data_IF_101224298953
#
_entry.id   IF_101224298953
#
_cell.length_a   1.000
_cell.length_b   1.000
_cell.length_c   1.000
_cell.angle_alpha   90.00
_cell.angle_beta   90.00
_cell.angle_gamma   90.00
#
_symmetry.space_group_name_H-M   'P 1'
#
loop_
_entity.id
_entity.type
_entity.pdbx_description
1 polymer ?
#
# COMPACT_ATOMS: atom_id res chain seq x y z
N UNK A 1 15.25 -15.89 -29.94
CA UNK A 1 16.62 -15.67 -29.21
C UNK A 1 16.35 -14.73 -28.31
N UNK A 2 16.00 -13.67 -28.49
CA UNK A 2 15.62 -12.19 -27.31
C UNK A 2 15.49 -12.57 -26.26
N UNK A 3 14.45 -13.58 -25.71
CA UNK A 3 13.72 -14.03 -24.68
C UNK A 3 15.32 -15.18 -24.24
N UNK A 4 15.74 -16.04 -24.82
CA UNK A 4 16.83 -17.00 -24.20
C UNK A 4 17.81 -16.02 -23.71
N UNK A 5 18.37 -15.01 -24.60
CA UNK A 5 19.02 -14.05 -23.80
C UNK A 5 18.84 -13.45 -22.75
N UNK A 6 17.96 -12.58 -22.56
CA UNK A 6 17.68 -12.15 -21.59
C UNK A 6 17.05 -13.25 -20.49
N UNK A 7 16.70 -14.46 -20.23
CA UNK A 7 16.38 -15.15 -19.31
C UNK A 7 18.36 -15.35 -18.66
N UNK A 8 19.14 -16.04 -19.61
CA UNK A 8 20.80 -16.33 -19.69
C UNK A 8 21.10 -15.17 -18.90
N UNK A 9 21.09 -13.50 -19.42
CA UNK A 9 21.73 -12.37 -18.45
C UNK A 9 21.32 -12.79 -17.28
N UNK A 10 20.31 -12.55 -16.88
CA UNK A 10 19.50 -12.75 -15.81
C UNK A 10 19.96 -13.84 -14.58
N UNK A 11 19.73 -14.97 -15.30
CA UNK A 11 20.26 -15.88 -14.89
C UNK A 11 22.01 -15.93 -13.78
N UNK A 12 22.87 -15.32 -14.98
CA UNK A 12 24.02 -14.79 -14.43
C UNK A 12 24.29 -14.04 -13.13
N UNK A 13 23.21 -13.42 -12.76
CA UNK A 13 23.02 -12.26 -11.53
C UNK A 13 22.48 -12.05 -10.39
N UNK A 14 21.44 -13.45 -10.35
CA UNK A 14 20.93 -14.10 -9.41
C UNK A 14 20.14 -15.66 -9.84
N UNK A 15 20.19 -16.28 -8.48
CA UNK A 15 19.51 -16.97 -8.53
C UNK A 15 18.26 -17.08 -8.36
N UNK A 16 17.48 -16.25 -7.41
CA UNK A 16 16.18 -15.81 -7.52
C UNK A 16 15.65 -15.48 -8.00
N UNK A 17 14.78 -15.41 -9.44
CA UNK A 17 14.36 -14.73 -10.47
C UNK A 17 13.36 -15.37 -11.09
N UNK A 18 12.01 -15.26 -11.08
CA UNK A 18 10.66 -15.67 -12.02
C UNK A 18 10.59 -15.16 -13.27
N UNK A 19 11.12 -15.79 -14.62
CA UNK A 19 11.09 -15.34 -15.51
C UNK A 19 9.31 -15.64 -16.46
N UNK A 20 8.24 -14.57 -16.89
CA UNK A 20 7.38 -15.16 -17.35
C UNK A 20 7.31 -14.68 -19.01
N UNK A 21 6.66 -15.64 -19.97
CA UNK A 21 7.04 -15.54 -21.32
C UNK A 21 6.68 -16.42 -21.68
N UNK A 22 5.53 -16.13 -23.40
CA UNK A 22 4.53 -16.54 -23.89
C UNK A 22 5.30 -17.93 -24.76
N UNK A 23 6.38 -17.88 -25.06
CA UNK A 23 7.44 -18.47 -25.70
C UNK A 23 7.26 -19.95 -25.24
N UNK A 24 7.02 -21.47 -25.93
CA UNK A 24 7.07 -22.71 -25.39
C UNK A 24 8.82 -23.03 -25.90
N UNK A 25 9.39 -22.42 -26.78
CA UNK A 25 10.66 -22.99 -27.21
C UNK A 25 11.58 -23.46 -26.21
N UNK A 26 12.09 -24.73 -26.03
CA UNK A 26 12.96 -25.22 -24.79
C UNK A 26 14.07 -23.85 -24.57
N UNK A 27 14.77 -23.24 -23.53
CA UNK A 27 15.69 -22.53 -23.23
C UNK A 27 17.15 -22.82 -23.39
N UNK A 28 17.29 -24.15 -22.69
CA UNK A 28 18.52 -25.08 -23.03
C UNK A 28 19.44 -24.24 -21.97
N UNK A 29 19.10 -23.46 -21.30
CA UNK A 29 20.05 -22.76 -20.19
C UNK A 29 20.26 -23.34 -19.10
N UNK A 30 21.94 -23.97 -18.82
CA UNK A 30 22.65 -24.05 -17.23
C UNK A 30 21.70 -23.44 -15.60
N UNK A 31 21.55 -24.00 -15.36
CA UNK A 31 20.66 -23.76 -14.42
C UNK A 31 19.85 -22.97 -14.14
N UNK A 32 18.83 -23.02 -15.42
CA UNK A 32 17.58 -22.38 -15.68
C UNK A 32 16.18 -23.36 -15.71
N UNK A 33 15.53 -23.51 -14.50
CA UNK A 33 14.93 -24.47 -14.49
C UNK A 33 13.28 -23.98 -15.35
N UNK A 34 12.86 -24.28 -16.66
CA UNK A 34 11.82 -24.22 -17.12
C UNK A 34 10.78 -25.26 -17.00
N UNK A 35 9.79 -24.40 -16.99
CA UNK A 35 8.29 -24.88 -16.43
C UNK A 35 7.10 -24.84 -17.69
N UNK A 36 6.93 -24.97 -18.53
CA UNK A 36 6.21 -25.36 -19.99
C UNK A 36 4.55 -25.42 -19.38
N UNK A 37 3.76 -24.35 -19.34
CA UNK A 37 2.58 -24.73 -18.47
C UNK A 37 1.51 -25.25 -20.05
N UNK A 38 0.63 -26.10 -19.61
CA UNK A 38 -0.36 -26.35 -20.35
C UNK A 38 -1.48 -25.32 -20.96
N UNK A 39 -1.72 -24.80 -22.28
CA UNK A 39 -3.01 -23.67 -22.59
C UNK A 39 -4.29 -24.20 -21.49
N UNK A 40 -4.98 -23.51 -21.44
CA UNK A 40 -6.56 -23.46 -20.75
C UNK A 40 -7.44 -24.31 -21.51
N UNK A 41 -7.69 -25.17 -21.06
CA UNK A 41 -8.33 -26.95 -21.95
C UNK A 41 -9.62 -26.48 -22.69
N UNK A 42 -10.40 -25.21 -22.59
CA UNK A 42 -11.62 -25.14 -22.99
C UNK A 42 -11.76 -23.72 -23.69
N UNK A 43 -10.73 -23.25 -24.21
CA UNK A 43 -10.96 -21.47 -24.98
C UNK A 43 -9.74 -22.25 -26.19
N UNK A 44 -9.89 -21.71 -27.50
CA UNK A 44 -9.31 -21.30 -28.63
C UNK A 44 -9.47 -19.86 -28.77
N UNK A 45 -8.39 -19.41 -29.67
CA UNK A 45 -8.49 -17.92 -30.61
C UNK A 45 -8.27 -16.89 -28.58
N UNK A 46 -8.73 -15.66 -29.13
CA UNK A 46 -8.55 -14.68 -28.46
C UNK A 46 -9.22 -14.57 -26.94
N UNK A 47 -10.07 -16.06 -26.54
CA UNK A 47 -10.69 -16.57 -25.13
C UNK A 47 -9.63 -16.83 -24.72
N UNK A 48 -8.70 -17.46 -25.11
CA UNK A 48 -7.64 -18.69 -24.68
C UNK A 48 -6.99 -17.38 -24.22
N UNK A 49 -6.24 -16.37 -24.54
CA UNK A 49 -5.41 -15.26 -24.19
C UNK A 49 -6.08 -14.23 -23.40
N UNK A 50 -7.26 -14.13 -23.21
CA UNK A 50 -8.15 -13.46 -22.21
C UNK A 50 -8.33 -13.99 -20.94
N UNK A 51 -8.63 -15.67 -21.02
CA UNK A 51 -8.76 -16.08 -19.96
C UNK A 51 -7.21 -16.81 -19.11
N UNK A 52 -6.61 -16.94 -19.99
CA UNK A 52 -5.11 -16.97 -19.40
C UNK A 52 -4.44 -16.55 -18.51
N UNK A 53 -4.47 -15.33 -17.59
CA UNK A 53 -4.44 -15.06 -16.69
C UNK A 53 -4.83 -15.66 -15.06
N UNK A 54 -6.08 -15.75 -15.56
CA UNK A 54 -7.57 -16.92 -14.61
C UNK A 54 -6.53 -18.07 -14.50
N UNK A 55 -5.93 -18.72 -15.57
CA UNK A 55 -5.60 -19.80 -15.97
C UNK A 55 -4.31 -19.67 -15.32
N UNK A 56 -3.69 -19.18 -15.39
CA UNK A 56 -2.24 -19.26 -14.70
C UNK A 56 -1.74 -18.60 -13.59
N UNK A 57 -2.17 -17.94 -13.43
CA UNK A 57 -2.50 -16.89 -11.58
C UNK A 57 -1.91 -18.09 -10.63
N UNK A 58 -3.05 -19.03 -10.21
CA UNK A 58 -2.98 -19.28 -8.92
C UNK A 58 -1.42 -20.12 -9.16
N UNK A 59 -1.20 -21.20 -10.16
CA UNK A 59 -0.11 -21.68 -10.36
C UNK A 59 1.34 -21.08 -10.16
N UNK A 60 1.64 -19.83 -11.05
CA UNK A 60 2.60 -19.15 -10.84
C UNK A 60 2.53 -18.39 -9.29
N UNK A 61 1.66 -17.85 -8.56
CA UNK A 61 1.14 -17.99 -7.40
C UNK A 61 2.09 -18.85 -6.59
N UNK A 62 1.80 -19.86 -6.20
CA UNK A 62 2.35 -21.63 -5.85
C UNK A 62 3.86 -21.48 -6.35
N UNK A 63 4.19 -21.29 -6.90
CA UNK A 63 5.75 -21.31 -7.28
C UNK A 63 6.45 -20.02 -6.29
N UNK A 64 5.99 -18.89 -6.77
CA UNK A 64 6.38 -17.36 -6.04
C UNK A 64 6.37 -17.57 -4.97
N UNK A 65 5.55 -18.30 -4.06
CA UNK A 65 5.23 -18.30 -2.45
C UNK A 65 6.52 -19.24 -2.22
N UNK A 66 6.45 -20.34 -2.94
CA UNK A 66 7.78 -21.37 -2.71
C UNK A 66 9.22 -20.65 -2.70
N UNK A 67 9.47 -20.25 -3.85
CA UNK A 67 11.20 -19.87 -4.54
C UNK A 67 11.22 -18.24 -4.01
N UNK A 68 10.24 -17.49 -3.69
CA UNK A 68 10.28 -15.91 -3.21
C UNK A 68 11.32 -15.60 -4.10
N UNK A 69 11.33 -14.86 -5.31
CA UNK A 69 11.99 -14.67 -6.22
C UNK A 69 12.10 -12.74 -5.71
N UNK A 70 13.49 -12.48 -6.45
CA UNK A 70 14.00 -11.59 -5.47
C UNK A 70 13.23 -10.65 -6.82
N UNK A 71 13.04 -10.75 -8.07
CA UNK A 71 12.38 -10.24 -9.20
C UNK A 71 11.61 -10.99 -9.53
N UNK A 72 10.41 -10.46 -10.53
CA UNK A 72 9.53 -10.69 -11.77
C UNK A 72 10.15 -10.42 -12.70
N UNK A 73 10.71 -10.78 -13.80
CA UNK A 73 10.86 -10.31 -15.01
C UNK A 73 9.57 -11.33 -16.05
N UNK A 74 8.73 -10.28 -17.17
CA UNK A 74 8.16 -10.85 -17.82
C UNK A 74 8.27 -9.65 -18.90
N UNK A 75 8.03 -10.66 -20.37
CA UNK A 75 8.23 -10.39 -21.58
C UNK A 75 6.71 -10.43 -21.77
N UNK A 76 6.25 -8.49 -21.92
CA UNK A 76 4.90 -8.81 -21.78
C UNK A 76 4.32 -9.30 -23.08
N UNK A 77 2.73 -9.82 -23.41
CA UNK A 77 2.08 -10.73 -24.09
C UNK A 77 0.85 -10.30 -23.85
N UNK A 78 0.19 -9.90 -25.16
CA UNK A 78 -1.02 -9.39 -25.62
C UNK A 78 -1.79 -9.76 -24.42
N UNK A 79 -2.80 -9.45 -23.49
CA UNK A 79 -3.99 -9.72 -22.49
C UNK A 79 -3.32 -10.20 -21.10
N UNK A 80 -2.05 -10.61 -21.48
CA UNK A 80 -1.20 -11.19 -19.84
C UNK A 80 -1.22 -10.11 -18.29
N UNK A 81 -1.42 -10.64 -17.30
CA UNK A 81 -1.89 -9.37 -16.22
C UNK A 81 -0.96 -10.09 -15.16
N UNK A 82 -0.60 -11.69 -14.93
CA UNK A 82 -0.06 -11.95 -14.31
C UNK A 82 1.12 -12.12 -13.50
N UNK A 83 2.37 -11.24 -14.38
CA UNK A 83 3.04 -11.03 -13.40
C UNK A 83 3.33 -9.50 -12.79
N UNK A 84 1.93 -8.83 -13.32
CA UNK A 84 1.63 -6.92 -12.66
C UNK A 84 0.86 -7.40 -11.33
N UNK A 85 -0.17 -8.62 -11.48
CA UNK A 85 -1.10 -8.86 -10.55
C UNK A 85 -0.37 -9.50 -9.52
N UNK A 86 0.81 -10.52 -9.82
CA UNK A 86 1.78 -11.08 -8.45
C UNK A 86 2.84 -10.04 -7.77
N UNK A 87 3.19 -9.21 -8.73
CA UNK A 87 3.91 -8.34 -8.21
C UNK A 87 2.97 -7.50 -7.28
N UNK A 88 2.21 -6.94 -7.48
CA UNK A 88 0.87 -5.93 -6.81
C UNK A 88 1.08 -6.95 -5.21
N UNK A 89 0.12 -8.29 -5.64
CA UNK A 89 0.09 -9.28 -4.25
C UNK A 89 1.58 -9.65 -3.68
N UNK A 90 2.50 -9.37 -3.93
CA UNK A 90 3.49 -10.94 -3.49
C UNK A 90 4.49 -9.54 -2.97
N UNK A 91 4.49 -7.90 -3.15
CA UNK A 91 4.78 -7.10 -3.48
C UNK A 91 6.57 -7.58 -3.59
N UNK A 92 6.50 -8.15 -5.09
CA UNK A 92 7.94 -8.53 -5.81
C UNK A 92 8.15 -7.63 -6.65
N UNK A 93 9.42 -6.86 -6.82
CA UNK A 93 9.45 -5.78 -8.02
C UNK A 93 9.66 -6.43 -9.43
N UNK A 94 8.83 -5.40 -10.39
CA UNK A 94 8.48 -6.05 -11.36
C UNK A 94 9.44 -5.62 -12.78
N UNK A 95 10.08 -6.66 -13.39
CA UNK A 95 10.71 -6.22 -14.63
C UNK A 95 9.96 -6.40 -16.11
N UNK A 96 9.35 -5.45 -17.01
CA UNK A 96 8.25 -5.64 -17.93
C UNK A 96 9.69 -5.34 -19.26
N UNK A 97 9.59 -6.27 -19.99
CA UNK A 97 9.72 -6.22 -21.58
C UNK A 97 8.80 -5.60 -22.43
N UNK A 98 8.37 -4.32 -22.24
CA UNK A 98 7.82 -3.49 -23.48
C UNK A 98 8.30 -3.80 -24.97
N UNK A 99 7.79 -4.48 -26.19
CA UNK A 99 7.94 -4.33 -27.29
C UNK A 99 7.63 -3.10 -28.07
N UNK A 100 6.06 -2.98 -27.64
CA UNK A 100 5.31 -1.84 -28.03
C UNK A 100 3.73 -2.30 -28.59
N UNK A 101 2.82 -1.75 -28.14
CA UNK A 101 1.21 -2.28 -28.44
C UNK A 101 1.04 -2.85 -29.63
N UNK A 102 1.28 -2.21 -30.74
CA UNK A 102 1.44 -2.71 -32.25
C UNK A 102 2.53 -4.14 -31.98
N UNK A 103 3.47 -4.39 -31.78
CA UNK A 103 4.01 -5.65 -31.77
C UNK A 103 3.85 -6.29 -30.69
N UNK A 104 2.97 -5.88 -29.48
CA UNK A 104 2.40 -7.15 -28.83
C UNK A 104 0.59 -7.79 -29.93
N UNK A 105 -0.04 -6.60 -30.24
CA UNK A 105 -1.64 -7.75 -30.83
C UNK A 105 -0.67 -7.86 -31.67
N UNK A 106 0.20 -7.45 -33.01
CA UNK A 106 0.38 -8.26 -34.15
C UNK A 106 1.11 -9.87 -33.82
N UNK A 107 2.08 -9.84 -32.83
CA UNK A 107 2.43 -11.55 -32.85
C UNK A 107 1.17 -11.70 -31.78
N UNK A 108 0.23 -11.28 -31.08
CA UNK A 108 -1.27 -12.43 -30.16
C UNK A 108 -1.85 -12.91 -31.85
N UNK A 109 -1.99 -11.96 -32.43
CA UNK A 109 -3.54 -12.25 -33.79
C UNK A 109 -3.07 -12.07 -34.83
N UNK A 110 -1.38 -12.57 -35.91
CA UNK A 110 -1.09 -12.53 -36.54
C UNK A 110 -1.71 -11.72 -37.97
N UNK A 111 -1.83 -10.18 -37.10
CA UNK A 111 -2.24 -9.35 -37.95
C UNK A 111 -4.03 -8.91 -37.71
N UNK A 112 -4.89 -9.71 -37.47
CA UNK A 112 -6.60 -9.39 -37.19
C UNK A 112 -6.58 -8.65 -36.20
N UNK A 113 -7.61 -7.79 -36.48
CA UNK A 113 -8.39 -6.86 -35.46
C UNK A 113 -8.52 -7.62 -34.42
N UNK A 114 -8.72 -6.68 -33.44
CA UNK A 114 -8.94 -7.97 -31.83
C UNK A 114 -10.48 -7.58 -31.62
N UNK A 115 -11.49 -8.84 -31.41
CA UNK A 115 -12.38 -9.01 -30.43
C UNK A 115 -12.31 -8.07 -29.34
N UNK A 116 -11.43 -8.05 -28.09
CA UNK A 116 -11.42 -7.90 -27.23
C UNK A 116 -10.20 -6.30 -26.85
N UNK A 117 -10.57 -5.49 -27.38
CA UNK A 117 -9.49 -3.93 -28.01
C UNK A 117 -9.42 -3.58 -26.30
N UNK A 118 -10.64 -3.43 -25.79
CA UNK A 118 -10.35 -2.92 -24.01
C UNK A 118 -9.43 -3.80 -23.15
N UNK A 119 -9.97 -5.06 -23.18
CA UNK A 119 -9.00 -5.78 -22.06
C UNK A 119 -7.94 -6.20 -22.71
N UNK A 120 -7.48 -6.21 -23.55
CA UNK A 120 -5.59 -6.11 -24.12
C UNK A 120 -5.11 -4.64 -23.40
N UNK A 121 -5.86 -3.33 -23.97
CA UNK A 121 -5.23 -2.48 -23.19
C UNK A 121 -5.12 -2.39 -21.81
N UNK A 122 -6.21 -2.86 -20.83
CA UNK A 122 -6.48 -2.99 -19.93
C UNK A 122 -5.12 -3.29 -19.14
N UNK A 123 -4.98 -4.64 -19.54
CA UNK A 123 -3.69 -5.84 -19.31
C UNK A 123 -2.41 -5.00 -19.50
N UNK A 124 -2.17 -4.74 -20.56
CA UNK A 124 -0.61 -3.51 -20.65
C UNK A 124 -0.89 -2.11 -19.91
N UNK A 125 -1.84 -1.53 -19.70
CA UNK A 125 -1.89 -0.61 -18.65
C UNK A 125 -1.60 -1.13 -17.56
N UNK A 126 -1.94 -2.17 -16.81
CA UNK A 126 -1.82 -2.56 -15.61
C UNK A 126 -0.46 -2.77 -15.70
N UNK A 127 0.02 -3.85 -16.44
CA UNK A 127 1.48 -4.60 -16.58
C UNK A 127 2.30 -3.37 -16.53
N UNK A 128 2.35 -2.04 -17.26
CA UNK A 128 3.51 -0.91 -17.14
C UNK A 128 3.21 0.00 -15.89
N UNK A 129 2.46 0.35 -15.30
CA UNK A 129 1.52 0.75 -14.26
C UNK A 129 2.69 0.27 -13.04
N UNK A 130 2.34 -1.13 -13.27
CA UNK A 130 3.03 -1.92 -12.19
C UNK A 130 4.32 -1.98 -12.24
N UNK A 131 5.13 -2.06 -13.73
CA UNK A 131 6.19 -2.35 -13.49
C UNK A 131 6.97 -1.46 -12.91
N UNK A 132 8.14 -1.54 -11.55
CA UNK A 132 9.13 -1.33 -11.24
C UNK A 132 10.32 -0.89 -12.10
N UNK A 133 10.30 -1.41 -12.96
CA UNK A 133 10.95 -1.03 -15.07
C UNK A 133 10.96 -1.55 -15.74
N UNK A 134 10.68 -0.81 -16.86
CA UNK A 134 9.82 -0.91 -18.06
C UNK A 134 11.48 -0.78 -18.91
N UNK A 135 11.38 -2.00 -20.16
CA UNK A 135 12.26 -1.84 -20.94
C UNK A 135 11.81 -1.86 -22.39
N UNK A 136 12.49 -1.24 -22.68
CA UNK A 136 11.97 -1.34 -24.37
C UNK A 136 12.44 -0.71 -25.67
N UNK A 137 12.61 -0.85 -26.38
CA UNK A 137 12.94 -0.87 -27.62
C UNK A 137 12.94 0.63 -27.82
N UNK A 138 14.06 1.69 -28.22
CA UNK A 138 13.70 3.11 -29.28
C UNK A 138 12.61 3.46 -29.44
N UNK A 139 12.23 2.34 -30.55
CA UNK A 139 10.96 3.21 -31.03
C UNK A 139 9.15 2.87 -30.14
N UNK A 140 9.55 1.84 -28.88
CA UNK A 140 8.91 2.43 -28.00
C UNK A 140 8.61 3.45 -26.76
N UNK A 141 9.59 3.95 -27.19
CA UNK A 141 9.77 4.97 -25.67
C UNK A 141 8.35 6.58 -25.87
N UNK A 142 8.42 6.81 -26.98
CA UNK A 142 7.42 8.04 -27.36
C UNK A 142 5.94 7.30 -27.15
N UNK A 143 5.91 6.15 -26.91
CA UNK A 143 4.43 5.64 -26.57
C UNK A 143 4.02 5.74 -24.85
N UNK A 144 5.32 5.13 -24.34
CA UNK A 144 5.50 4.95 -22.69
C UNK A 144 5.40 6.35 -22.22
N UNK A 145 6.19 7.52 -22.90
CA UNK A 145 6.01 8.92 -22.57
C UNK A 145 4.21 9.34 -22.60
N UNK A 146 4.09 9.03 -23.65
CA UNK A 146 2.62 9.46 -24.09
C UNK A 146 1.72 9.16 -23.36
N UNK A 147 1.77 8.13 -22.55
CA UNK A 147 1.06 7.38 -21.57
C UNK A 147 1.37 7.60 -19.68
N UNK A 148 2.27 8.95 -19.69
CA UNK A 148 2.99 8.99 -18.38
C UNK A 148 3.41 8.10 -17.38
N UNK A 149 3.87 7.11 -18.48
CA UNK A 149 4.88 6.34 -17.63
C UNK A 149 6.59 7.43 -17.08
N UNK A 150 6.68 7.24 -15.75
CA UNK A 150 7.97 7.58 -15.36
C UNK A 150 9.07 7.46 -16.37
N UNK A 151 9.75 8.48 -16.72
CA UNK A 151 11.17 8.24 -17.59
C UNK A 151 12.01 7.92 -16.56
N UNK A 152 12.22 8.05 -15.37
CA UNK A 152 13.26 7.48 -14.53
C UNK A 152 13.22 5.90 -14.88
N UNK A 153 12.28 5.32 -14.94
CA UNK A 153 11.61 3.84 -14.66
C UNK A 153 11.85 2.87 -15.94
N UNK A 154 12.30 4.32 -17.29
CA UNK A 154 12.02 3.42 -18.74
C UNK A 154 13.71 3.28 -18.93
N UNK A 155 14.45 1.87 -19.39
CA UNK A 155 15.29 1.88 -20.00
C UNK A 155 15.59 1.17 -21.24
N UNK A 156 15.72 2.30 -22.19
CA UNK A 156 15.87 1.63 -23.56
C UNK A 156 16.91 1.23 -23.68
N UNK A 157 17.07 0.16 -24.45
CA UNK A 157 17.55 -0.97 -24.98
C UNK A 157 17.91 -0.84 -26.52
N UNK A 158 18.95 -0.85 -27.03
CA UNK A 158 18.80 -1.27 -28.43
C UNK A 158 19.16 -2.38 -28.93
N UNK A 159 18.86 -2.59 -30.21
CA UNK A 159 18.67 -3.75 -30.46
C UNK A 159 19.66 -4.92 -30.38
N UNK A 160 20.78 -4.07 -30.11
CA UNK A 160 22.43 -4.94 -30.60
C UNK A 160 22.63 -4.84 -29.02
N UNK A 161 22.48 -3.84 -28.25
CA UNK A 161 22.88 -3.89 -26.66
C UNK A 161 22.50 -4.67 -25.68
N UNK A 162 22.70 -5.54 -25.06
CA UNK A 162 22.00 -6.61 -24.33
C UNK A 162 21.43 -5.84 -23.05
N UNK A 163 20.58 -6.61 -22.29
CA UNK A 163 19.37 -6.03 -21.57
C UNK A 163 20.57 -5.79 -19.62
N UNK A 164 21.27 -6.89 -20.20
CA UNK A 164 21.94 -7.46 -18.81
C UNK A 164 22.96 -5.99 -18.11
N UNK A 165 23.79 -5.30 -18.68
CA UNK A 165 23.98 -3.83 -18.21
C UNK A 165 23.14 -2.89 -17.44
N UNK A 166 22.16 -2.52 -18.14
CA UNK A 166 20.92 -1.58 -17.46
C UNK A 166 20.53 -2.53 -16.03
N UNK A 167 20.08 -3.54 -16.09
CA UNK A 167 19.35 -4.70 -15.61
C UNK A 167 20.39 -4.65 -14.27
N UNK A 168 21.93 -4.90 -14.74
CA UNK A 168 22.64 -5.11 -13.63
C UNK A 168 23.05 -3.81 -12.54
N UNK A 169 23.25 -2.72 -13.18
CA UNK A 169 23.24 -1.29 -12.53
C UNK A 169 21.84 -1.14 -11.73
N UNK A 170 20.75 -1.30 -12.01
CA UNK A 170 19.24 -2.07 -11.34
C UNK A 170 19.31 -2.62 -10.20
N UNK A 171 19.75 -3.63 -10.44
CA UNK A 171 20.17 -4.89 -9.25
C UNK A 171 20.95 -4.29 -8.17
N UNK A 172 22.34 -3.65 -8.89
CA UNK A 172 22.97 -3.18 -7.91
C UNK A 172 22.57 -1.78 -7.44
N UNK A 173 22.28 -1.28 -7.73
CA UNK A 173 21.48 0.27 -7.75
C UNK A 173 20.33 0.10 -6.14
N UNK A 174 19.57 -1.04 -6.33
CA UNK A 174 18.82 -1.94 -5.55
C UNK A 174 19.59 -2.09 -3.76
N UNK A 175 20.66 -2.63 -4.53
CA UNK A 175 21.49 -3.20 -3.13
C UNK A 175 22.52 -1.65 -2.67
N UNK A 176 22.72 -1.15 -3.13
CA UNK A 176 24.00 -0.05 -2.90
C UNK A 176 22.89 1.60 -2.66
N UNK A 177 21.65 1.76 -3.05
CA UNK A 177 20.57 2.37 -2.30
C UNK A 177 20.48 1.80 -0.86
N UNK A 178 20.56 2.61 0.18
CA UNK A 178 19.71 2.38 1.40
C UNK A 178 18.46 1.81 1.04
N UNK A 179 18.20 1.09 0.99
CA UNK A 179 16.85 -0.07 1.62
C UNK A 179 16.34 0.66 2.70
N UNK A 180 15.44 1.29 2.21
CA UNK A 180 14.13 1.85 3.33
C UNK A 180 14.07 0.55 3.88
N UNK A 181 14.47 0.12 4.86
CA UNK A 181 14.38 -1.44 5.35
C UNK A 181 12.78 -1.25 5.41
N UNK A 182 11.95 -2.53 4.79
CA UNK A 182 10.26 -2.71 4.93
C UNK A 182 9.97 -2.99 6.15
N UNK A 183 10.36 -2.81 7.06
CA UNK A 183 10.08 -3.53 9.12
C UNK A 183 11.04 -2.42 9.41
N UNK A 184 10.86 -1.54 10.60
CA UNK A 184 11.86 -0.89 11.53
C UNK A 184 11.77 -2.22 12.27
N UNK A 185 12.88 -2.57 12.88
CA UNK A 185 13.27 -3.57 14.26
C UNK A 185 12.71 -3.25 15.88
N UNK A 186 11.29 -3.47 15.83
CA UNK A 186 11.00 -2.88 16.84
C UNK A 186 11.14 -3.86 18.34
N UNK A 187 12.32 -4.94 18.45
CA UNK A 187 12.23 -5.46 19.40
C UNK A 187 10.98 -6.42 20.16
N UNK A 188 9.79 -6.18 19.33
CA UNK A 188 8.38 -6.19 19.98
C UNK A 188 7.63 -7.59 18.31
N UNK A 189 7.73 -8.67 18.86
CA UNK A 189 7.59 -9.85 18.00
C UNK A 189 5.95 -9.97 17.46
N UNK A 190 5.12 -8.72 18.16
CA UNK A 190 3.39 -8.37 17.65
C UNK A 190 3.64 -7.40 16.96
N UNK A 191 4.69 -6.34 17.29
CA UNK A 191 4.69 -5.18 16.05
C UNK A 191 5.68 -5.27 14.58
N UNK A 192 6.53 -6.20 14.64
CA UNK A 192 6.99 -6.77 13.65
C UNK A 192 5.91 -7.63 12.95
N UNK A 193 4.80 -8.45 13.56
CA UNK A 193 3.98 -8.78 12.18
C UNK A 193 2.88 -7.92 11.97
N UNK A 194 2.84 -6.98 12.64
CA UNK A 194 1.68 -5.71 12.67
C UNK A 194 1.74 -5.46 11.67
N UNK A 195 3.29 -4.61 11.39
CA UNK A 195 3.79 -3.79 10.24
C UNK A 195 3.92 -4.66 8.57
N UNK A 196 3.85 -5.94 8.54
CA UNK A 196 2.93 -6.91 7.29
C UNK A 196 1.85 -6.68 7.03
N UNK A 197 1.05 -6.60 8.18
CA UNK A 197 -0.35 -6.36 8.04
C UNK A 197 -0.43 -4.76 7.16
N UNK A 198 -0.31 -4.16 7.46
CA UNK A 198 -0.54 -2.56 7.50
C UNK A 198 -0.05 -2.40 6.18
N UNK A 199 1.26 -2.85 5.75
CA UNK A 199 1.30 -2.56 4.53
C UNK A 199 1.06 -3.08 3.31
N UNK A 200 0.23 -4.34 3.60
CA UNK A 200 -0.78 -4.96 2.34
C UNK A 200 -2.01 -4.14 2.55
N UNK A 201 -2.90 -3.84 3.69
CA UNK A 201 -3.93 -3.39 3.93
C UNK A 201 -3.90 -1.71 4.49
N UNK A 202 -3.91 -1.23 3.36
CA UNK A 202 -3.87 0.39 3.94
C UNK A 202 -4.96 1.10 4.16
N UNK A 203 -5.39 1.75 5.51
CA UNK A 203 -6.53 1.90 6.46
C UNK A 203 -6.68 3.05 5.19
N UNK A 204 -8.04 2.91 5.02
CA UNK A 204 -9.17 3.62 3.55
C UNK A 204 -8.84 3.41 2.67
N UNK A 205 -8.04 2.51 2.22
CA UNK A 205 -8.47 2.21 0.77
C UNK A 205 -9.23 1.61 -0.04
N UNK A 206 -9.75 0.90 0.96
CA UNK A 206 -11.10 0.07 1.01
C UNK A 206 -12.65 1.02 0.11
N UNK A 207 -12.43 2.86 0.78
CA UNK A 207 -13.67 3.40 0.73
C UNK A 207 -13.92 3.79 -0.83
N UNK A 208 -12.33 4.30 -1.29
CA UNK A 208 -12.80 4.36 -2.77
C UNK A 208 -13.23 3.23 -3.82
N UNK A 209 -14.24 3.24 -4.50
CA UNK A 209 -14.47 2.57 -5.72
C UNK A 209 -14.77 2.68 -7.05
N UNK A 210 -14.65 4.00 -7.35
CA UNK A 210 -15.24 4.39 -8.71
C UNK A 210 -13.55 4.94 -9.56
N UNK A 211 -12.25 5.32 -8.61
CA UNK A 211 -10.98 5.43 -9.18
C UNK A 211 -10.19 4.41 -8.95
N UNK A 212 -9.46 4.85 -10.01
CA UNK A 212 -8.24 3.88 -9.97
C UNK A 212 -6.84 3.89 -8.85
N UNK A 213 -6.89 3.25 -8.17
CA UNK A 213 -5.65 3.10 -7.41
C UNK A 213 -4.42 3.95 -7.35
N UNK A 214 -3.80 4.08 -6.78
CA UNK A 214 -2.68 5.34 -6.81
C UNK A 214 -2.62 6.64 -8.04
N UNK A 215 -3.92 6.97 -8.33
CA UNK A 215 -4.38 8.44 -8.72
C UNK A 215 -4.59 9.42 -7.85
N UNK A 216 -4.64 10.26 -8.45
CA UNK A 216 -5.00 11.77 -7.77
C UNK A 216 -6.38 11.39 -7.53
N UNK A 217 -7.31 11.37 -8.51
CA UNK A 217 -8.66 10.91 -8.11
C UNK A 217 -9.01 9.76 -7.32
N UNK A 218 -8.50 9.03 -6.51
CA UNK A 218 -8.61 8.06 -6.08
C UNK A 218 -8.21 8.40 -4.36
N UNK A 219 -7.01 9.04 -4.11
CA UNK A 219 -6.90 10.50 -3.05
C UNK A 219 -7.88 11.06 -2.56
N UNK A 220 -8.38 11.82 -4.00
CA UNK A 220 -9.63 12.86 -3.86
C UNK A 220 -10.27 12.09 -3.07
N UNK A 221 -11.49 10.84 -3.81
CA UNK A 221 -12.25 9.76 -3.26
C UNK A 221 -12.56 9.73 -1.76
N UNK A 222 -11.12 8.84 -1.68
CA UNK A 222 -11.19 8.36 -0.38
C UNK A 222 -11.27 9.98 0.51
N UNK A 223 -10.59 10.86 0.20
CA UNK A 223 -11.56 12.06 1.18
C UNK A 223 -12.46 12.66 1.05
N UNK A 224 -13.06 12.80 -0.15
CA UNK A 224 -14.52 12.80 0.11
C UNK A 224 -15.32 11.89 0.67
N UNK A 225 -14.99 10.96 0.88
CA UNK A 225 -15.86 10.00 1.90
C UNK A 225 -15.59 9.99 3.20
N UNK A 226 -14.57 10.12 3.47
CA UNK A 226 -13.47 10.68 4.97
C UNK A 226 -14.58 11.84 5.50
N UNK A 227 -14.39 12.70 4.80
CA UNK A 227 -15.51 14.35 5.16
C UNK A 227 -16.50 14.54 4.56
N UNK A 228 -16.99 13.43 3.54
CA UNK A 228 -18.52 14.09 2.87
C UNK A 228 -19.57 12.72 4.55
N UNK A 229 -18.92 11.34 4.25
CA UNK A 229 -19.19 10.82 4.94
C UNK A 229 -19.27 9.94 6.44
N UNK A 230 -17.85 9.52 6.47
CA UNK A 230 -17.52 9.08 7.29
C UNK A 230 -17.75 9.78 8.98
N UNK A 231 -16.84 11.09 8.49
CA UNK A 231 -16.54 12.20 9.80
C UNK A 231 -16.74 13.71 9.09
N UNK A 232 -18.24 14.00 9.31
CA UNK A 232 -18.06 15.65 8.22
C UNK A 232 -17.83 16.50 9.55
N UNK A 233 -17.61 16.15 10.99
CA UNK A 233 -17.28 17.14 11.50
C UNK A 233 -15.52 17.01 12.06
N UNK A 234 -14.80 16.40 11.22
CA UNK A 234 -13.37 16.15 11.41
C UNK A 234 -12.97 17.11 11.04
N UNK A 235 -12.78 17.59 10.12
CA UNK A 235 -12.18 18.93 9.46
C UNK A 235 -11.83 20.06 10.36
N UNK A 236 -13.33 20.66 11.24
CA UNK A 236 -13.37 21.62 12.12
C UNK A 236 -13.00 20.65 13.28
N UNK A 237 -12.98 19.58 14.01
CA UNK A 237 -12.74 19.32 15.28
C UNK A 237 -11.22 19.14 15.72
N UNK A 238 -10.23 18.44 14.07
CA UNK A 238 -9.24 18.54 14.22
C UNK A 238 -8.06 19.65 13.72
N UNK A 239 -8.70 20.82 13.69
CA UNK A 239 -8.54 21.99 13.43
C UNK A 239 -7.56 21.83 12.07
N UNK A 240 -7.70 21.34 10.78
CA UNK A 240 -6.89 21.24 9.99
C UNK A 240 -6.06 22.81 9.15
N UNK A 241 -7.56 23.78 9.54
CA UNK A 241 -6.86 24.70 8.81
C UNK A 241 -6.14 26.13 9.76
N UNK A 242 -5.86 25.54 10.99
CA UNK A 242 -5.59 26.45 11.86
C UNK A 242 -4.17 26.51 12.68
N UNK A 243 -3.29 25.72 11.92
CA UNK A 243 -1.83 25.50 11.89
C UNK A 243 -1.20 26.11 10.67
N UNK A 244 -1.23 26.79 10.11
CA UNK A 244 -0.81 27.68 8.72
C UNK A 244 0.83 28.38 9.71
N UNK A 245 1.99 27.74 9.02
CA UNK A 245 3.54 28.03 9.25
C UNK A 245 4.20 27.27 11.15
N UNK A 246 3.44 26.28 11.26
CA UNK A 246 3.44 25.82 12.60
C UNK A 246 3.93 24.00 11.98
N UNK A 247 5.07 23.51 13.04
CA UNK A 247 5.18 22.13 12.78
C UNK A 247 4.21 21.56 13.57
N UNK A 248 4.06 20.64 12.39
CA UNK A 248 2.84 19.73 12.76
C UNK A 248 3.76 18.09 12.40
N UNK A 249 3.78 16.98 13.52
CA UNK A 249 3.47 15.65 13.40
C UNK A 249 1.97 15.22 13.13
N UNK A 250 1.94 14.60 12.16
CA UNK A 250 1.36 13.22 12.68
C UNK A 250 1.63 11.78 12.69
N UNK A 251 1.01 10.65 13.60
CA UNK A 251 1.56 9.52 14.39
C UNK A 251 0.43 8.32 13.65
N UNK A 252 0.71 7.92 12.93
CA UNK A 252 0.27 6.27 11.69
C UNK A 252 -0.70 7.54 10.72
N UNK A 253 0.08 8.07 10.13
CA UNK A 253 -0.68 8.87 8.63
C UNK A 253 -1.43 8.12 7.60
N UNK A 254 -1.04 6.90 7.50
CA UNK A 254 -1.84 5.99 6.63
C UNK A 254 -1.92 6.16 5.19
N UNK A 255 -2.89 7.20 4.55
CA UNK A 255 -2.79 7.43 2.83
C UNK A 255 -2.33 9.11 3.02
N UNK A 256 -1.80 9.23 4.09
CA UNK A 256 -1.62 10.97 4.37
C UNK A 256 -2.56 11.78 3.75
N UNK A 257 -3.89 11.42 4.11
CA UNK A 257 -5.20 12.12 4.02
C UNK A 257 -5.58 13.61 4.74
N UNK A 258 -5.45 13.30 6.18
CA UNK A 258 -5.08 14.21 6.73
C UNK A 258 -3.99 15.07 7.38
N UNK A 259 -3.41 14.56 6.56
CA UNK A 259 -1.86 15.27 6.70
C UNK A 259 -1.55 16.50 5.45
N UNK A 260 -2.27 15.70 4.51
CA UNK A 260 -2.44 16.73 3.32
C UNK A 260 -3.39 18.09 3.68
N UNK A 261 -4.65 17.94 4.79
CA UNK A 261 -5.18 18.75 5.01
C UNK A 261 -4.20 19.92 5.78
N UNK A 262 -3.54 19.71 6.54
CA UNK A 262 -2.48 20.56 7.24
C UNK A 262 -1.74 21.18 6.38
N UNK A 263 -0.95 20.43 5.49
CA UNK A 263 -0.42 20.94 4.58
C UNK A 263 -0.95 21.82 3.52
N UNK A 264 -2.58 21.72 3.00
CA UNK A 264 -3.00 22.53 1.75
C UNK A 264 -3.35 23.79 2.88
N UNK A 265 -3.15 23.91 4.13
CA UNK A 265 -3.46 24.72 4.67
C UNK A 265 -2.31 25.35 5.59
N UNK A 266 -1.07 25.31 4.65
CA UNK A 266 0.24 25.92 5.13
C UNK A 266 0.96 25.61 6.43
N UNK A 267 0.65 24.22 7.14
CA UNK A 267 1.46 23.69 8.04
C UNK A 267 2.34 22.87 7.18
N UNK A 268 3.45 22.88 7.95
CA UNK A 268 5.21 22.21 8.40
C UNK A 268 4.99 20.74 8.28
N UNK A 269 4.55 19.90 7.82
CA UNK A 269 3.87 18.29 8.11
C UNK A 269 4.91 17.54 8.01
N UNK A 270 4.77 16.44 8.96
CA UNK A 270 6.32 15.08 9.03
C UNK A 270 5.03 14.05 9.76
N UNK A 271 5.61 13.07 9.08
CA UNK A 271 4.42 11.81 9.37
C UNK A 271 5.35 10.78 9.82
N UNK A 272 5.18 9.96 10.79
CA UNK A 272 5.81 9.22 11.47
C UNK A 272 4.77 7.65 11.31
N UNK A 273 5.16 6.70 10.71
CA UNK A 273 4.47 5.72 10.39
C UNK A 273 5.24 4.22 10.46
N UNK A 274 4.45 3.66 11.35
CA UNK A 274 5.23 2.15 11.65
C UNK A 274 5.37 1.12 10.27
N UNK A 275 4.40 1.47 9.01
CA UNK A 275 3.98 0.65 8.16
C UNK A 275 4.82 1.40 6.61
N UNK A 276 5.63 1.06 6.43
CA UNK A 276 6.42 1.52 5.28
C UNK A 276 5.72 1.56 4.11
N UNK A 277 4.60 0.77 3.69
CA UNK A 277 3.17 0.95 2.62
C UNK A 277 3.08 1.82 2.50
N UNK A 278 2.20 2.30 3.95
CA UNK A 278 1.37 3.81 4.31
C UNK A 278 2.33 5.18 3.99
N UNK A 279 3.52 4.99 4.39
CA UNK A 279 4.51 6.27 3.96
C UNK A 279 4.83 6.27 2.55
N UNK A 280 4.74 5.21 2.10
CA UNK A 280 5.08 5.08 0.29
C UNK A 280 3.92 6.16 -0.57
N UNK A 281 2.44 5.65 -0.10
CA UNK A 281 1.16 6.15 -0.13
C UNK A 281 1.12 7.64 0.01
N UNK A 282 0.94 7.87 1.23
CA UNK A 282 1.17 9.55 1.63
C UNK A 282 2.61 9.83 0.79
N UNK A 283 3.24 9.76 0.35
CA UNK A 283 4.89 10.25 -0.30
C UNK A 283 3.68 10.56 -1.21
N UNK A 284 2.77 9.14 -2.45
CA UNK A 284 2.23 9.75 -3.43
C UNK A 284 1.40 10.71 -3.79
N UNK A 285 0.37 10.49 -2.39
CA UNK A 285 -0.58 11.41 -2.09
C UNK A 285 0.13 12.82 -2.38
N UNK A 286 1.23 13.22 -1.88
CA UNK A 286 1.96 14.55 -1.45
C UNK A 286 2.46 14.98 -2.27
N UNK A 287 2.81 14.20 -3.59
CA UNK A 287 3.41 14.24 -4.87
C UNK A 287 2.42 14.72 -5.91
N UNK A 288 1.72 13.89 -6.29
CA UNK A 288 0.10 14.25 -6.76
C UNK A 288 -0.51 15.67 -6.61
N UNK A 289 -0.60 16.11 -5.37
CA UNK A 289 -1.31 17.25 -5.18
C UNK A 289 0.13 18.47 -4.74
N UNK A 290 0.98 18.09 -5.54
CA UNK A 290 2.42 19.30 -5.15
C UNK A 290 2.35 19.70 -3.68
N UNK A 291 2.27 19.00 -2.86
CA UNK A 291 2.50 19.08 -0.94
C UNK A 291 3.88 18.85 -0.72
N UNK A 292 4.29 19.11 -0.05
CA UNK A 292 5.61 19.38 0.99
C UNK A 292 5.62 18.30 2.35
N UNK A 293 6.04 17.38 2.52
CA UNK A 293 6.00 16.63 3.79
C UNK A 293 7.26 16.10 4.35
N UNK A 294 7.52 15.92 5.65
CA UNK A 294 8.89 14.49 5.76
C UNK A 294 8.13 13.58 6.33
N UNK A 295 8.63 12.04 5.43
CA UNK A 295 7.88 10.69 5.53
C UNK A 295 8.91 9.94 6.78
N UNK A 296 8.54 9.49 7.84
CA UNK A 296 9.84 8.88 8.56
C UNK A 296 9.33 7.37 8.99
N UNK A 297 9.87 6.64 8.65
CA UNK A 297 9.74 5.30 8.97
C UNK A 297 10.34 5.51 10.37
N UNK A 298 9.16 4.67 11.21
CA UNK A 298 9.94 4.99 13.11
C UNK A 298 8.84 3.93 13.93
N UNK A 299 8.95 3.62 15.10
CA UNK A 299 7.82 3.11 16.02
C UNK A 299 7.72 4.42 16.71
N UNK A 300 6.09 4.26 17.12
CA UNK A 300 5.84 5.93 17.58
C UNK A 300 6.03 5.53 18.77
N UNK A 301 6.43 4.98 19.50
CA UNK A 301 6.62 4.20 21.01
C UNK A 301 7.86 4.52 21.68
N UNK A 302 8.94 5.19 20.88
CA UNK A 302 10.09 6.06 20.61
C UNK A 302 10.36 6.89 19.42
N UNK A 303 9.76 8.35 19.56
CA UNK A 303 10.09 8.65 18.70
C UNK A 303 11.70 9.08 17.86
N UNK A 304 11.96 9.38 17.01
CA UNK A 304 13.57 9.93 16.08
C UNK A 304 13.53 11.36 15.98
N UNK A 305 12.74 12.08 17.36
CA UNK A 305 12.97 13.81 17.49
C UNK A 305 13.46 13.73 18.39
N UNK A 306 13.87 15.09 18.34
CA UNK A 306 14.74 15.92 19.60
C UNK A 306 13.03 16.34 20.63
N UNK A 307 13.36 16.96 21.96
CA UNK A 307 12.48 17.43 23.01
C UNK A 307 12.00 18.63 22.38
N UNK A 308 10.64 18.70 22.55
CA UNK A 308 10.33 20.29 21.79
C UNK A 308 10.62 20.94 19.81
N UNK A 309 10.23 19.62 19.56
CA UNK A 309 10.32 20.06 18.31
C UNK A 309 9.25 20.39 16.90
N UNK A 310 7.84 19.89 17.80
CA UNK A 310 6.65 19.96 16.97
C UNK A 310 5.80 21.36 17.93
N UNK A 311 4.96 21.79 17.29
CA UNK A 311 3.62 22.67 17.76
C UNK A 311 2.71 22.57 17.76
N UNK A 312 2.55 21.08 17.09
CA UNK A 312 0.88 20.01 17.14
C UNK A 312 1.13 18.97 16.89
N UNK A 313 1.12 17.56 17.92
CA UNK A 313 0.95 16.15 17.46
C UNK A 313 -0.10 15.57 17.12
N UNK A 314 -0.49 15.37 15.81
CA UNK A 314 -2.07 14.84 15.45
C UNK A 314 -1.72 13.45 15.52
N UNK A 315 -3.18 12.72 15.90
CA UNK A 315 -3.07 10.86 15.75
C UNK A 315 -4.33 10.69 15.59
N UNK A 316 -5.01 10.34 14.05
CA UNK A 316 -6.21 9.63 14.45
C UNK A 316 -6.47 8.85 14.01
N UNK A 317 -6.96 7.43 15.38
CA UNK A 317 -7.47 6.04 15.28
C UNK A 317 -5.69 5.16 15.57
N UNK A 318 -4.68 5.72 15.86
CA UNK A 318 -3.49 4.64 15.59
C UNK A 318 -3.03 4.29 17.44
N UNK A 319 -3.23 5.26 17.76
CA UNK A 319 -2.86 5.26 19.66
C UNK A 319 -3.06 3.85 20.17
N UNK A 320 -4.47 3.58 19.99
CA UNK A 320 -5.15 2.65 20.49
C UNK A 320 -4.84 0.90 20.25
N UNK A 321 -4.30 1.10 18.80
CA UNK A 321 -3.33 -0.64 18.23
C UNK A 321 -2.07 -0.54 18.75
N UNK A 322 -1.45 0.34 19.45
CA UNK A 322 0.11 0.42 20.25
C UNK A 322 -0.12 -0.73 21.16
N UNK A 323 1.00 -1.38 21.72
CA UNK A 323 1.43 -2.22 22.70
C UNK A 323 1.50 -1.39 23.73
N UNK A 324 2.37 -0.66 24.10
CA UNK A 324 2.79 0.55 25.38
C UNK A 324 1.84 1.71 24.32
N UNK A 325 0.45 2.37 24.64
CA UNK A 325 0.08 3.95 24.31
C UNK A 325 1.08 4.74 25.12
N UNK A 326 0.53 4.18 26.58
CA UNK A 326 1.68 5.34 27.75
C UNK A 326 2.73 5.48 27.31
N UNK A 327 3.50 4.94 26.17
CA UNK A 327 4.77 5.33 25.77
C UNK A 327 4.80 6.01 24.43
N UNK A 328 3.74 6.07 23.67
CA UNK A 328 3.36 6.68 22.63
C UNK A 328 2.91 8.62 23.41
N UNK A 329 2.13 8.59 24.02
CA UNK A 329 1.75 9.10 24.69
C UNK A 329 3.07 10.27 25.66
N UNK A 330 3.99 9.39 26.30
CA UNK A 330 5.07 10.10 26.50
C UNK A 330 5.85 11.04 25.59
N UNK A 331 5.78 10.58 24.36
CA UNK A 331 6.73 10.72 23.10
C UNK A 331 6.10 11.81 22.53
N UNK A 332 4.60 11.95 22.43
CA UNK A 332 4.16 13.09 22.25
C UNK A 332 4.07 14.46 23.38
N UNK A 333 4.22 14.12 24.55
CA UNK A 333 4.29 15.58 25.43
C UNK A 333 5.73 15.77 25.55
N UNK A 334 6.87 14.85 24.69
CA UNK A 334 8.66 15.08 24.71
C UNK A 334 8.84 16.14 23.84
N UNK A 335 8.12 15.58 22.85
CA UNK A 335 8.69 16.57 21.10
C UNK A 335 7.19 17.74 21.14
N UNK A 336 6.45 17.93 21.85
CA UNK A 336 5.85 19.07 21.74
C UNK A 336 6.76 20.33 22.78
N UNK A 337 6.61 21.26 22.21
CA UNK A 337 7.21 22.27 22.48
C UNK A 337 6.42 22.83 23.68
N UNK A 338 6.76 24.07 25.01
CA UNK A 338 6.00 24.58 25.62
C UNK A 338 4.90 25.44 24.93
N UNK A 339 3.55 25.31 25.73
CA UNK A 339 2.62 25.26 24.31
C UNK A 339 1.63 24.79 23.02
N UNK A 340 2.75 23.74 22.69
CA UNK A 340 1.98 23.03 21.69
C UNK A 340 1.18 22.04 22.07
N UNK A 341 0.25 21.30 21.00
CA UNK A 341 -1.00 20.71 21.62
C UNK A 341 -0.97 19.44 20.52
N UNK A 342 -1.61 18.02 21.36
CA UNK A 342 -2.19 17.26 21.06
C UNK A 342 -3.61 17.24 20.47
N UNK A 343 -3.63 16.56 19.34
CA UNK A 343 -4.94 16.27 18.98
C UNK A 343 -5.20 14.78 18.72
N UNK A 344 -5.54 13.86 19.67
CA UNK A 344 -5.73 12.53 19.50
C UNK A 344 -6.92 11.67 19.09
N UNK A 345 -7.13 10.94 18.56
CA UNK A 345 -8.56 10.23 18.50
C UNK A 345 -8.24 8.46 18.80
N UNK A 346 -9.14 8.33 20.08
CA UNK A 346 -9.10 6.79 20.51
C UNK A 346 -10.40 6.31 20.75
N UNK A 347 -10.55 5.24 20.83
CA UNK A 347 -12.30 3.99 21.00
C UNK A 347 -12.63 4.48 21.91
N UNK A 348 -13.64 4.83 21.93
CA UNK A 348 -14.61 5.14 23.19
C UNK A 348 -14.92 3.79 23.22
N UNK A 349 -14.91 3.52 25.15
CA UNK A 349 -15.52 2.42 25.56
C UNK A 349 -16.84 2.89 25.51
N UNK A 350 -17.75 2.10 25.84
CA UNK A 350 -19.65 2.39 26.18
C UNK A 350 -20.31 3.36 25.53
N UNK A 351 -19.87 3.32 23.84
CA UNK A 351 -20.49 3.33 22.86
C UNK A 351 -22.33 2.79 22.59
N UNK A 352 -22.77 3.26 22.22
CA UNK A 352 -24.52 2.10 21.69
C UNK A 352 -24.09 1.05 20.93
N UNK A 353 -23.45 1.17 19.91
CA UNK A 353 -23.03 0.54 18.88
C UNK A 353 -21.65 -0.64 20.32
N UNK A 354 -20.82 0.18 21.04
CA UNK A 354 -20.07 -1.07 21.93
C UNK A 354 -21.08 -2.49 22.60
N UNK A 355 -21.69 -1.64 23.62
CA UNK A 355 -23.09 -2.37 24.07
C UNK A 355 -23.66 -2.93 23.44
N UNK A 356 -24.25 -2.98 22.63
CA UNK A 356 -25.67 -3.44 21.51
C UNK A 356 -24.86 -4.08 20.49
N UNK A 357 -23.82 -4.22 20.09
CA UNK A 357 -23.50 -5.19 18.88
C UNK A 357 -22.61 -5.91 19.40
N UNK A 358 -21.34 -5.40 20.25
CA UNK A 358 -20.24 -5.91 20.67
C UNK A 358 -20.23 -6.64 21.87
N UNK A 359 -21.19 -6.06 22.48
CA UNK A 359 -21.55 -7.17 24.28
C UNK A 359 -22.58 -7.74 23.96
N UNK A 360 -23.32 -7.20 23.79
CA UNK A 360 -24.55 -7.85 24.00
C UNK A 360 -24.81 -8.91 22.77
N UNK A 361 -24.78 -8.42 21.18
CA UNK A 361 -25.10 -9.26 20.18
C UNK A 361 -23.92 -10.70 19.64
N UNK A 362 -22.87 -10.12 19.65
CA UNK A 362 -21.43 -11.01 19.62
C UNK A 362 -20.75 -11.69 20.55
N UNK A 363 -20.93 -11.04 21.96
CA UNK A 363 -20.95 -11.39 22.91
C UNK A 363 -21.75 -12.54 23.64
N UNK A 364 -22.87 -11.96 23.76
CA UNK A 364 -23.96 -12.85 24.43
C UNK A 364 -24.64 -13.57 23.62
N UNK A 365 -25.23 -13.50 22.55
CA UNK A 365 -26.27 -13.99 21.66
C UNK A 365 -25.63 -14.83 20.89
N UNK A 366 -24.44 -14.26 20.03
CA UNK A 366 -23.25 -15.63 19.49
C UNK A 366 -22.39 -16.35 20.38
N UNK A 367 -22.52 -16.14 21.96
CA UNK A 367 -21.82 -16.65 22.66
C UNK A 367 -20.43 -16.54 22.68
N UNK A 368 -19.93 -15.58 22.01
CA UNK A 368 -18.01 -15.12 21.49
C UNK A 368 -17.48 -14.68 23.17
N UNK A 369 -18.28 -14.26 24.39
CA UNK A 369 -17.66 -14.14 25.32
C UNK A 369 -17.71 -15.39 26.26
N UNK A 370 -18.15 -16.54 25.87
CA UNK A 370 -18.14 -17.75 26.51
C UNK A 370 -16.49 -18.56 26.27
N UNK A 371 -15.94 -17.97 24.59
CA UNK A 371 -14.76 -18.28 24.21
C UNK A 371 -13.38 -17.55 24.08
N UNK A 372 -14.51 -16.11 24.18
CA UNK A 372 -12.74 -14.93 23.75
C UNK A 372 -12.91 -13.80 24.98
N UNK A 373 -12.38 -13.20 25.24
CA UNK A 373 -11.89 -11.94 25.56
C UNK A 373 -12.31 -10.25 24.67
N UNK A 374 -13.05 -9.83 25.34
CA UNK A 374 -13.51 -8.42 24.95
C UNK A 374 -12.35 -7.95 23.98
N UNK A 375 -11.37 -8.08 23.53
CA UNK A 375 -10.28 -7.44 23.20
C UNK A 375 -9.89 -8.52 21.61
N UNK A 376 -10.02 -9.98 21.93
CA UNK A 376 -10.34 -10.63 20.93
C UNK A 376 -11.40 -10.30 20.06
N UNK A 377 -12.58 -10.16 20.54
CA UNK A 377 -14.10 -9.87 20.52
C UNK A 377 -13.65 -8.48 19.03
N UNK A 378 -13.20 -7.77 19.60
CA UNK A 378 -13.26 -6.28 19.15
C UNK A 378 -12.28 -6.24 17.61
N UNK A 379 -10.74 -6.97 17.85
CA UNK A 379 -10.11 -7.34 16.98
C UNK A 379 -10.51 -8.11 15.48
N UNK A 380 -11.92 -9.31 16.33
CA UNK A 380 -12.18 -9.78 15.26
C UNK A 380 -13.15 -9.30 14.29
N UNK A 381 -14.01 -8.29 15.14
CA UNK A 381 -14.87 -7.42 14.57
C UNK A 381 -15.14 -6.10 14.33
N UNK A 382 -14.12 -5.33 14.77
CA UNK A 382 -14.00 -3.47 14.72
C UNK A 382 -13.19 -3.53 13.58
N UNK A 383 -11.98 -4.62 13.30
CA UNK A 383 -10.87 -4.53 12.04
C UNK A 383 -10.94 -5.62 11.16
N UNK A 384 -11.92 -6.23 10.64
CA UNK A 384 -12.08 -7.24 9.53
C UNK A 384 -10.89 -6.43 8.72
N UNK A 385 -9.50 -7.66 8.75
CA UNK A 385 -8.49 -7.79 7.80
C UNK A 385 -8.92 -8.56 6.60
N UNK A 386 -8.60 -8.42 5.72
CA UNK A 386 -9.19 -9.65 4.53
C UNK A 386 -8.15 -11.19 4.56
N UNK A 387 -7.43 -11.10 5.44
CA UNK A 387 -6.47 -12.01 5.86
C UNK A 387 -6.74 -12.88 7.36
N UNK A 388 -7.27 -12.55 7.82
CA UNK A 388 -7.69 -13.01 9.30
C UNK A 388 -6.71 -12.51 10.62
N UNK A 389 -5.92 -11.64 10.27
CA UNK A 389 -5.29 -10.78 11.35
C UNK A 389 -5.56 -9.82 12.13
N UNK A 390 -5.31 -10.24 12.97
CA UNK A 390 -6.35 -9.17 14.58
C UNK A 390 -5.30 -8.09 15.29
N UNK A 391 -5.28 -7.41 14.89
CA UNK A 391 -4.76 -5.62 15.53
C UNK A 391 -5.18 -5.96 16.47
N UNK A 392 -4.03 -5.64 17.59
CA UNK A 392 -4.93 -5.23 19.51
C UNK A 392 -5.81 -3.73 18.80
N UNK A 393 -7.01 -4.11 19.65
CA UNK A 393 -7.77 -2.57 19.46
C UNK A 393 -8.13 -2.62 21.61
N UNK A 394 -7.58 -1.23 21.44
CA UNK A 394 -8.14 -0.95 23.26
C UNK A 394 -8.67 0.33 23.00
N UNK A 395 -10.05 0.31 23.57
CA UNK A 395 -11.03 0.58 24.34
C UNK A 395 -10.61 1.87 25.31
N UNK A 396 -10.82 3.64 25.34
CA UNK A 396 -10.96 4.03 26.55
C UNK A 396 -12.08 4.88 27.00
N UNK A 397 -12.64 4.57 27.94
CA UNK A 397 -13.40 5.31 28.95
C UNK A 397 -12.85 7.61 29.01
N UNK A 398 -13.85 8.11 29.53
CA UNK A 398 -13.17 9.44 28.94
C UNK A 398 -12.15 9.91 30.44
N UNK A 399 -12.57 9.18 31.57
CA UNK A 399 -11.44 8.94 32.74
C UNK A 399 -10.56 8.68 32.29
N UNK A 400 -10.12 7.41 31.69
CA UNK A 400 -8.92 6.73 31.19
C UNK A 400 -8.09 7.31 30.29
N UNK A 401 -8.70 8.12 29.18
CA UNK A 401 -8.39 8.89 28.21
C UNK A 401 -7.68 10.26 28.99
N UNK A 402 -8.32 10.79 29.71
CA UNK A 402 -7.96 11.90 30.64
C UNK A 402 -6.23 11.85 31.93
N UNK A 403 -6.75 10.48 32.23
CA UNK A 403 -5.63 9.95 33.14
C UNK A 403 -4.14 9.70 32.31
N UNK A 404 -4.63 8.91 30.99
CA UNK A 404 -3.46 8.53 30.15
C UNK A 404 -2.41 10.15 29.78
N UNK A 405 -3.05 11.46 29.06
CA UNK A 405 -3.22 12.34 29.10
C UNK A 405 -2.55 13.41 30.50
N UNK A 406 -2.51 12.49 31.74
CA UNK A 406 -2.61 13.67 32.65
C UNK A 406 -0.90 14.46 32.50
N UNK A 407 -0.09 13.93 31.83
CA UNK A 407 0.85 15.56 31.91
C UNK A 407 0.17 16.96 31.62
N UNK A 408 -0.48 16.61 30.32
CA UNK A 408 -0.89 18.26 29.94
C UNK A 408 -1.60 19.39 30.68
N UNK A 409 -1.59 19.89 30.82
CA UNK A 409 -2.01 21.55 31.95
C UNK A 409 -3.74 21.58 31.69
N UNK A 410 -3.95 20.99 30.24
CA UNK A 410 -5.62 21.09 29.89
C UNK A 410 -5.83 19.94 28.85
N UNK A 411 -7.06 18.93 29.41
CA UNK A 411 -6.87 18.11 28.51
C UNK A 411 -8.68 18.14 28.69
N UNK A 412 -8.76 18.37 27.22
CA UNK A 412 -10.65 18.17 26.73
C UNK A 412 -10.47 17.21 26.07
N UNK A 413 -11.79 16.22 26.47
CA UNK A 413 -12.75 14.79 25.82
C UNK A 413 -13.64 15.14 25.29
N UNK A 414 -13.72 15.56 24.10
CA UNK A 414 -14.82 15.35 23.16
C UNK A 414 -15.38 13.91 22.91
N UNK A 415 -16.69 13.46 23.26
CA UNK A 415 -17.03 11.92 22.90
C UNK A 415 -18.60 12.45 22.07
N UNK A 416 -18.43 12.69 20.83
CA UNK A 416 -19.77 12.55 20.58
C UNK A 416 -20.61 11.21 20.44
N UNK A 417 -21.93 11.28 20.89
CA UNK A 417 -22.77 9.98 20.88
C UNK A 417 -23.67 10.68 19.58
N UNK A 418 -24.58 9.47 18.92
CA UNK A 418 -25.80 9.77 17.84
C UNK A 418 -26.87 10.88 18.76
N UNK A 419 -27.09 11.95 17.96
CA UNK A 419 -28.23 12.61 18.53
C UNK A 419 -29.46 11.92 18.19
N UNK A 420 -30.29 12.43 18.75
CA UNK A 420 -31.73 11.45 18.53
C UNK A 420 -32.65 12.08 17.38
N UNK A 421 -31.49 12.93 16.69
CA UNK A 421 -32.34 13.64 14.74
C UNK A 421 -31.38 12.87 14.20
N UNK A 422 -30.20 12.13 14.25
CA UNK A 422 -29.76 11.23 13.29
C UNK A 422 -29.48 9.63 13.33
N UNK A 423 -31.06 9.50 14.30
CA UNK A 423 -31.31 7.87 14.35
C UNK A 423 -32.25 8.28 12.99
N UNK A 424 -31.95 6.76 12.53
CA UNK A 424 -33.15 6.34 11.31
C UNK A 424 -34.62 6.81 11.81
N UNK A 425 -35.55 7.17 11.60
CA UNK A 425 -37.01 7.50 11.98
C UNK A 425 -37.53 6.17 12.18
#
# INVERSE_FOLDING_TARGET
EGTRRVVAELAAVTDRVVCLTASRAPLDEPGVLQVVMDPPRVTLGEDAIVLAPTHYWPIVKAACQTLRPTYLYERLSAGQSVGAELSQRLDIPYVVEYPGAEALLRQALNGDAPFYPELYSKAEELALRQATVVVCPSSAKADLESRGIDRARVLVVDDDGGLGTPLRTFVAGQAGGKRRTTSVETGDAYKDQLQNQWNRNPAGSQYARDSQPHTLDWFLEVEKYRYGVYAPWMPATMEFAFHAGQDVLEIGGGLGTDLAQFAAHGAMVTDVDLAAGHLRLAEENFRLRRLRGRFIHHDAEALPFDDQSFDLVYSNGVLHHTPNTAAVVREIWRVLRPGGRAIVMVYAENSLHFWRNLVWFLGVKEGLLERFSMGDIMSRSVERSANDARPLVKVYTKARARALFGRFHRVEVLQRQLLAEELPA
#
